data_IF_003728354675
#
_entry.id   IF_003728354675
#
_cell.length_a   1.000
_cell.length_b   1.000
_cell.length_c   1.000
_cell.angle_alpha   90.00
_cell.angle_beta   90.00
_cell.angle_gamma   90.00
#
_symmetry.space_group_name_H-M   'P 1'
#
loop_
_entity.id
_entity.type
_entity.pdbx_description
1 polymer ?
#
# COMPACT_ATOMS: atom_id res chain seq x y z
N UNK A 1 -10.63 -12.56 -11.98
CA UNK A 1 -10.11 -11.22 -11.47
C UNK A 1 -8.71 -11.75 -10.40
N UNK A 2 -7.74 -10.78 -10.92
CA UNK A 2 -6.23 -11.11 -10.03
C UNK A 2 -6.68 -10.73 -8.20
N UNK A 3 -6.38 -11.67 -7.55
CA UNK A 3 -6.92 -12.13 -6.65
C UNK A 3 -5.57 -11.64 -5.58
N UNK A 4 -5.66 -10.30 -4.79
CA UNK A 4 -4.49 -10.02 -3.52
C UNK A 4 -4.97 -10.92 -2.45
N UNK A 5 -3.63 -11.85 -2.41
CA UNK A 5 -3.59 -12.83 -1.20
C UNK A 5 -2.59 -12.07 0.41
N UNK A 6 -1.92 -11.33 -0.34
CA UNK A 6 -1.15 -10.59 0.76
C UNK A 6 -0.95 -9.33 0.67
N UNK A 7 -1.19 -8.08 1.67
CA UNK A 7 -1.61 -7.25 1.50
C UNK A 7 -0.07 -6.69 2.80
N UNK A 8 0.39 -5.54 2.74
CA UNK A 8 0.87 -4.56 4.33
C UNK A 8 1.41 -3.59 3.65
N UNK A 9 1.96 -2.82 4.95
CA UNK A 9 2.77 -1.70 5.27
C UNK A 9 3.82 -1.84 5.88
N UNK A 10 5.23 -1.71 5.16
CA UNK A 10 6.49 -1.90 5.77
C UNK A 10 7.21 -0.50 5.98
N UNK A 11 7.96 -0.59 6.63
CA UNK A 11 9.73 0.53 6.96
C UNK A 11 10.38 0.80 5.63
N UNK A 12 10.84 -0.97 5.80
CA UNK A 12 11.86 -1.54 4.60
C UNK A 12 11.51 -2.93 4.03
N UNK A 13 12.12 -3.51 3.13
CA UNK A 13 11.66 -5.08 2.79
C UNK A 13 13.36 -5.42 2.24
N UNK A 14 13.18 -6.92 2.63
CA UNK A 14 14.48 -7.09 1.51
C UNK A 14 14.00 -8.65 0.51
N UNK A 15 14.45 -8.88 -0.16
CA UNK A 15 14.24 -9.83 -1.34
C UNK A 15 15.84 -10.53 -1.46
N UNK A 16 15.42 -11.92 -0.86
CA UNK A 16 16.90 -12.48 -1.07
C UNK A 16 17.41 -13.98 -2.25
N UNK A 17 18.04 -13.25 -2.91
CA UNK A 17 18.10 -13.56 -4.56
C UNK A 17 18.39 -15.30 -4.71
N UNK A 18 19.07 -15.57 -3.90
CA UNK A 18 19.11 -17.17 -3.88
C UNK A 18 18.01 -18.21 -3.55
N UNK A 19 17.45 -17.54 -2.40
CA UNK A 19 16.33 -18.89 -2.05
C UNK A 19 14.67 -18.32 -2.49
N UNK A 20 14.57 -17.05 -2.90
CA UNK A 20 13.22 -15.99 -3.41
C UNK A 20 12.65 -16.10 -1.77
N UNK A 21 13.28 -15.92 -0.68
CA UNK A 21 12.53 -15.40 0.56
C UNK A 21 12.12 -13.48 0.68
N UNK A 22 11.23 -13.28 0.99
CA UNK A 22 10.97 -11.67 1.88
C UNK A 22 10.82 -11.82 2.67
N UNK A 23 11.33 -10.78 3.25
CA UNK A 23 11.38 -9.95 4.32
C UNK A 23 11.19 -8.56 4.79
N UNK A 24 10.12 -8.75 5.54
CA UNK A 24 9.20 -7.14 5.81
C UNK A 24 9.59 -6.89 7.09
N UNK A 25 10.32 -5.75 7.34
CA UNK A 25 10.49 -5.26 8.50
C UNK A 25 10.03 -3.83 8.74
N UNK A 26 9.83 -4.07 9.68
CA UNK A 26 8.99 -3.20 10.52
C UNK A 26 7.74 -2.70 10.13
N UNK A 27 6.70 -4.15 10.10
CA UNK A 27 5.67 -3.91 9.62
C UNK A 27 4.63 -2.78 10.60
N UNK A 28 4.00 -1.63 9.53
CA UNK A 28 3.93 -0.34 9.85
C UNK A 28 2.05 -0.52 10.50
N UNK A 29 1.43 -0.77 11.19
CA UNK A 29 0.02 -0.16 11.59
C UNK A 29 -0.83 0.60 12.96
N UNK A 30 0.81 1.47 12.58
CA UNK A 30 0.23 2.98 13.16
C UNK A 30 1.15 4.20 12.88
N UNK A 31 1.00 5.27 12.00
CA UNK A 31 2.06 6.23 11.74
C UNK A 31 2.17 7.67 12.99
N UNK A 32 2.78 7.85 13.69
CA UNK A 32 2.37 8.99 14.57
C UNK A 32 2.71 10.58 14.02
N UNK A 33 1.94 11.18 13.63
CA UNK A 33 2.10 12.65 13.09
C UNK A 33 2.42 13.62 14.40
N UNK A 34 3.33 14.21 14.41
CA UNK A 34 3.48 15.52 15.00
C UNK A 34 2.74 16.53 15.09
N UNK A 35 1.50 17.24 16.61
CA UNK A 35 1.12 18.70 16.51
C UNK A 35 1.58 19.36 15.08
N UNK A 36 0.81 19.64 14.37
CA UNK A 36 1.38 20.92 13.36
C UNK A 36 1.92 20.67 12.34
N UNK A 37 2.59 19.43 12.18
CA UNK A 37 3.66 18.96 10.75
C UNK A 37 2.59 19.12 9.77
N UNK A 38 3.36 19.96 8.73
CA UNK A 38 2.83 19.99 7.53
C UNK A 38 2.79 18.67 6.72
N UNK A 39 1.91 18.61 5.89
CA UNK A 39 1.85 17.55 5.28
C UNK A 39 3.36 16.72 4.65
N UNK A 40 3.73 15.28 4.18
CA UNK A 40 5.10 15.41 3.99
C UNK A 40 4.91 15.67 2.13
N UNK A 41 6.58 15.49 1.35
CA UNK A 41 6.32 16.16 0.09
C UNK A 41 5.36 15.18 -0.44
N UNK A 42 4.88 15.37 -1.33
CA UNK A 42 4.00 15.09 -2.31
C UNK A 42 2.85 14.84 -2.17
N UNK A 43 2.21 14.76 -0.74
CA UNK A 43 1.35 14.23 0.00
C UNK A 43 1.64 12.34 0.61
N UNK A 44 3.23 11.74 0.71
CA UNK A 44 2.95 10.03 0.62
C UNK A 44 4.47 10.45 1.89
N UNK A 45 4.27 9.53 2.49
CA UNK A 45 4.85 8.88 3.54
C UNK A 45 5.89 8.20 2.97
N UNK A 46 7.28 8.24 3.51
CA UNK A 46 8.17 7.28 2.80
C UNK A 46 8.30 5.71 3.46
N UNK A 47 7.18 4.87 3.13
CA UNK A 47 6.56 3.43 3.47
C UNK A 47 6.78 2.77 2.27
N UNK A 48 6.90 1.25 2.90
CA UNK A 48 6.97 0.58 1.46
C UNK A 48 5.65 -0.25 1.92
N UNK A 49 4.70 0.10 0.32
CA UNK A 49 3.38 -0.61 0.28
C UNK A 49 3.62 -2.14 -0.84
N UNK A 50 3.30 -3.02 -0.15
CA UNK A 50 3.52 -4.22 -0.27
C UNK A 50 2.05 -5.32 -0.86
N UNK A 51 1.97 -5.47 -2.02
CA UNK A 51 0.59 -6.58 -2.34
C UNK A 51 1.34 -7.40 -3.20
N UNK A 52 0.71 -8.51 -3.08
CA UNK A 52 0.82 -10.05 -3.81
C UNK A 52 -0.50 -10.49 -4.31
N UNK A 53 -0.44 -11.11 -5.39
CA UNK A 53 -1.51 -11.37 -6.40
C UNK A 53 -1.54 -12.55 -6.88
N UNK A 54 -2.47 -13.36 -7.00
CA UNK A 54 -2.46 -14.78 -8.09
C UNK A 54 -3.37 -14.16 -9.42
N UNK A 55 -3.04 -14.76 -10.20
CA UNK A 55 -3.78 -14.81 -11.16
C UNK A 55 -3.90 -15.86 -12.08
N UNK A 56 -5.40 -15.94 -12.74
CA UNK A 56 -5.99 -16.87 -13.25
C UNK A 56 -5.16 -17.17 -14.71
N UNK A 57 -5.01 -18.58 -15.43
CA UNK A 57 -4.70 -17.78 -16.55
C UNK A 57 -4.97 -17.52 -18.18
N UNK A 58 -6.22 -17.31 -17.56
CA UNK A 58 -6.82 -16.38 -18.21
C UNK A 58 -6.71 -14.85 -18.43
N UNK A 59 -6.00 -14.83 -17.29
CA UNK A 59 -5.61 -13.28 -17.15
C UNK A 59 -3.75 -13.12 -17.63
N UNK A 60 -3.28 -14.00 -17.59
CA UNK A 60 -1.85 -13.62 -18.50
C UNK A 60 -1.86 -12.70 -19.35
N UNK A 61 -1.09 -12.53 -19.68
CA UNK A 61 -1.07 -11.16 -21.03
C UNK A 61 -1.67 -9.92 -20.82
N UNK A 62 -2.61 -9.92 -20.11
CA UNK A 62 -3.14 -8.57 -19.94
C UNK A 62 -2.59 -7.54 -19.13
N UNK A 63 -2.42 -6.49 -18.96
CA UNK A 63 -1.87 -5.43 -18.43
C UNK A 63 -2.99 -4.95 -17.80
N UNK A 64 -2.69 -5.19 -16.17
CA UNK A 64 -3.51 -4.72 -14.99
C UNK A 64 -3.03 -2.88 -14.85
N UNK A 65 -3.61 -2.45 -14.28
CA UNK A 65 -3.96 -1.11 -13.80
C UNK A 65 -4.04 -1.07 -12.30
N UNK A 66 -3.43 -0.90 -11.35
CA UNK A 66 -3.66 -1.13 -9.72
C UNK A 66 -3.45 0.54 -8.97
N UNK A 67 -4.00 0.53 -8.16
CA UNK A 67 -3.77 1.14 -7.15
C UNK A 67 -3.85 1.10 -6.13
N UNK A 68 -3.72 1.89 -4.86
CA UNK A 68 -3.44 1.89 -3.42
C UNK A 68 -4.77 2.47 -2.76
N UNK A 69 -5.59 2.62 -2.07
CA UNK A 69 -6.94 3.52 -1.74
C UNK A 69 -6.68 3.47 -0.38
N UNK A 70 -6.08 4.42 0.87
CA UNK A 70 -6.59 4.31 1.92
C UNK A 70 -7.75 5.21 2.30
N UNK A 71 -8.60 4.40 2.99
CA UNK A 71 -10.28 4.14 3.06
C UNK A 71 -10.20 4.60 4.81
N UNK A 72 -10.93 6.04 5.19
CA UNK A 72 -11.69 6.02 6.61
C UNK A 72 -12.96 5.47 6.97
N UNK A 73 -13.11 4.73 7.78
CA UNK A 73 -14.73 4.68 7.66
C UNK A 73 -15.73 5.57 7.97
N UNK A 74 -15.44 7.06 8.06
CA UNK A 74 -16.09 7.77 7.31
C UNK A 74 -16.64 7.75 5.74
N UNK A 75 -15.86 6.78 5.03
CA UNK A 75 -15.75 7.02 3.54
C UNK A 75 -15.15 7.47 3.09
N UNK A 76 -14.14 8.65 3.62
CA UNK A 76 -12.78 9.41 2.96
C UNK A 76 -12.03 8.51 2.50
N UNK A 77 -11.52 8.87 1.21
CA UNK A 77 -10.47 8.34 0.33
C UNK A 77 -9.54 9.19 0.16
N UNK A 78 -7.71 8.41 0.50
CA UNK A 78 -6.73 8.97 -0.54
C UNK A 78 -6.40 8.20 -1.30
N UNK A 79 -5.73 8.39 -3.07
CA UNK A 79 -5.59 7.23 -3.56
C UNK A 79 -4.13 7.39 -4.15
N UNK A 80 -3.59 6.39 -4.34
CA UNK A 80 -2.04 6.56 -4.87
C UNK A 80 -2.11 6.65 -6.55
N UNK A 81 -0.76 6.87 -6.95
CA UNK A 81 -0.77 6.78 -8.59
C UNK A 81 -0.87 5.45 -8.73
N UNK A 82 -1.25 5.54 -10.35
CA UNK A 82 -1.74 4.36 -10.60
C UNK A 82 -0.57 3.57 -11.45
N UNK A 83 -0.40 2.35 -10.69
CA UNK A 83 1.11 1.49 -11.40
C UNK A 83 0.56 0.59 -12.39
N UNK A 84 1.29 0.39 -13.47
CA UNK A 84 0.92 -0.26 -14.42
C UNK A 84 1.60 -1.58 -14.73
N UNK A 85 0.86 -2.95 -14.59
CA UNK A 85 1.79 -4.05 -14.81
C UNK A 85 1.88 -5.08 -16.28
N UNK A 86 2.23 -5.80 -16.85
CA UNK A 86 1.62 -6.84 -17.68
C UNK A 86 2.08 -8.04 -17.14
N UNK A 87 1.05 -9.01 -16.88
CA UNK A 87 0.98 -10.01 -16.33
C UNK A 87 1.66 -11.43 -17.00
N UNK A 88 3.03 -11.34 -17.21
CA UNK A 88 3.64 -12.49 -17.51
C UNK A 88 3.37 -13.77 -17.28
N UNK A 89 3.60 -13.91 -15.38
CA UNK A 89 3.64 -14.96 -14.56
C UNK A 89 2.00 -15.04 -14.15
N UNK A 90 1.68 -16.32 -13.62
CA UNK A 90 1.00 -17.01 -11.93
C UNK A 90 0.98 -15.54 -11.18
N UNK A 91 1.92 -15.97 -10.77
CA UNK A 91 2.05 -14.85 -9.74
C UNK A 91 2.76 -13.47 -9.82
N UNK A 92 1.87 -12.28 -9.17
CA UNK A 92 2.88 -10.88 -8.98
C UNK A 92 2.94 -10.44 -7.65
N UNK A 93 4.05 -9.33 -7.56
CA UNK A 93 4.15 -9.23 -6.27
C UNK A 93 4.66 -7.40 -7.01
N UNK A 94 4.16 -6.53 -5.55
CA UNK A 94 4.53 -5.19 -5.85
C UNK A 94 5.20 -4.63 -4.75
N UNK A 95 6.24 -3.87 -4.83
CA UNK A 95 6.58 -2.69 -3.73
C UNK A 95 6.92 -1.15 -4.30
N UNK A 96 5.41 -0.86 -3.84
CA UNK A 96 5.23 0.52 -3.89
C UNK A 96 5.79 1.51 -3.29
N UNK A 97 6.96 2.65 -3.05
CA UNK A 97 7.11 3.56 -2.12
C UNK A 97 6.17 4.75 -2.48
N UNK A 98 5.93 4.80 -0.95
CA UNK A 98 4.91 6.33 -0.90
C UNK A 98 3.71 5.67 0.09
N UNK A 99 3.35 5.87 0.89
CA UNK A 99 1.95 5.89 1.35
C UNK A 99 1.36 6.79 1.15
N UNK A 100 -0.04 7.20 0.40
CA UNK A 100 -0.82 8.28 0.45
C UNK A 100 -1.20 8.76 1.80
N UNK A 101 -0.98 10.42 2.36
CA UNK A 101 -1.42 10.91 3.42
C UNK A 101 -2.29 11.46 3.43
N UNK A 102 -2.86 10.92 4.73
CA UNK A 102 -4.79 10.92 5.18
C UNK A 102 -5.19 12.10 4.68
N UNK A 103 -6.10 12.95 4.71
CA UNK A 103 -6.71 14.26 4.90
C UNK A 103 -7.10 14.87 6.12
N UNK A 104 -7.22 13.15 7.03
CA UNK A 104 -7.33 14.05 8.57
C UNK A 104 -6.83 12.61 9.37
N UNK A 105 -6.95 12.89 10.73
CA UNK A 105 -6.30 11.36 11.50
C UNK A 105 -7.88 10.72 12.30
N UNK A 106 -6.82 9.32 12.30
CA UNK A 106 -7.88 8.27 12.56
C UNK A 106 -7.59 6.89 12.02
N UNK A 107 -8.59 6.23 12.21
CA UNK A 107 -8.50 4.58 11.80
C UNK A 107 -8.74 4.76 9.77
N UNK A 108 -7.75 3.65 9.67
CA UNK A 108 -7.96 3.62 8.23
C UNK A 108 -7.87 1.85 7.65
N UNK A 109 -8.18 1.83 6.90
CA UNK A 109 -7.86 0.51 5.97
C UNK A 109 -6.77 0.76 4.73
N UNK A 110 -5.71 0.38 4.21
CA UNK A 110 -5.45 0.24 3.27
C UNK A 110 -5.83 -0.83 2.29
N UNK A 111 -6.44 -1.00 0.77
CA UNK A 111 -6.95 -1.04 0.18
C UNK A 111 -6.24 -1.19 -1.43
N UNK A 112 -6.72 -2.29 -1.96
CA UNK A 112 -5.94 -2.28 -3.46
C UNK A 112 -7.21 -2.32 -4.36
N UNK A 113 -6.90 -1.13 -5.32
CA UNK A 113 -7.89 -1.46 -6.70
C UNK A 113 -7.41 -1.29 -7.71
N UNK A 114 -7.94 -2.63 -8.50
CA UNK A 114 -7.10 -2.99 -9.84
C UNK A 114 -8.11 -2.64 -10.86
N UNK A 115 -7.70 -2.99 -12.21
CA UNK A 115 -8.59 -2.84 -13.50
C UNK A 115 -7.53 -3.51 -14.42
N UNK A 116 -8.35 -4.17 -15.11
CA UNK A 116 -7.90 -4.83 -16.82
C UNK A 116 -7.63 -2.93 -17.65
N UNK A 117 -5.88 -2.58 -17.92
CA UNK A 117 -5.93 -1.65 -18.97
C UNK A 117 -6.90 -1.22 -20.40
N UNK A 118 -7.55 -0.43 -20.35
CA UNK A 118 -8.48 0.09 -21.00
C UNK A 118 -9.90 0.09 -20.94
N UNK A 119 -10.12 -0.62 -19.70
CA UNK A 119 -11.64 -0.49 -19.06
C UNK A 119 -11.78 0.13 -17.97
N UNK A 120 -13.67 0.47 -17.93
CA UNK A 120 -13.52 1.97 -16.98
C UNK A 120 -13.47 1.88 -15.74
N UNK A 121 -14.16 0.58 -15.00
CA UNK A 121 -14.33 0.18 -13.69
C UNK A 121 -13.46 -0.25 -13.11
N UNK A 122 -12.98 0.61 -11.94
CA UNK A 122 -12.18 -0.32 -10.86
C UNK A 122 -12.92 -1.64 -9.98
N UNK A 123 -12.28 -2.18 -9.99
CA UNK A 123 -12.26 -3.46 -8.71
C UNK A 123 -11.35 -3.24 -7.26
N UNK A 124 -12.47 -3.02 -6.12
CA UNK A 124 -11.74 -2.92 -5.08
C UNK A 124 -11.73 -4.64 -4.28
N UNK A 125 -10.16 -4.73 -3.77
CA UNK A 125 -10.06 -5.96 -3.47
C UNK A 125 -10.48 -5.91 -1.73
N UNK A 126 -11.18 -7.07 -1.21
CA UNK A 126 -11.64 -7.34 -0.22
C UNK A 126 -10.58 -7.46 1.02
N UNK A 127 -9.53 -7.81 0.43
CA UNK A 127 -7.99 -7.63 1.87
C UNK A 127 -7.82 -6.14 1.99
N UNK A 128 -7.66 -6.09 3.17
CA UNK A 128 -7.28 -4.48 3.87
C UNK A 128 -6.23 -5.23 5.17
N UNK A 129 -5.40 -3.93 4.83
CA UNK A 129 -4.25 -3.81 5.87
C UNK A 129 -4.89 -2.54 6.74
N UNK A 130 -5.21 -2.72 8.15
CA UNK A 130 -5.17 -1.92 9.37
C UNK A 130 -4.42 -0.61 9.46
N UNK A 131 -4.56 0.63 9.49
CA UNK A 131 -3.48 1.58 9.92
C UNK A 131 -3.90 2.53 10.40
N UNK A 132 -3.17 2.97 11.49
CA UNK A 132 -3.86 4.03 12.26
C UNK A 132 -3.01 5.36 12.23
N UNK A 133 -3.37 6.78 11.95
CA UNK A 133 -3.08 7.65 12.17
C UNK A 133 -3.21 8.77 13.10
N UNK A 134 -2.18 9.17 14.31
CA UNK A 134 -2.18 9.53 15.81
C UNK A 134 -1.64 10.48 15.79
N UNK A 135 -1.98 11.89 16.38
CA UNK A 135 -1.20 12.88 16.90
C UNK A 135 -0.04 12.51 18.05
N UNK A 136 0.94 12.71 18.28
CA UNK A 136 2.04 11.89 18.98
C UNK A 136 2.97 13.46 19.37
N UNK A 137 3.11 14.06 20.61
CA UNK A 137 4.18 14.60 20.49
C UNK A 137 5.87 13.92 20.33
N UNK A 138 6.16 14.63 19.89
CA UNK A 138 7.86 14.17 19.43
C UNK A 138 8.37 14.38 21.06
N UNK A 139 8.35 13.00 22.15
CA UNK A 139 9.32 13.32 22.99
C UNK A 139 10.49 13.14 22.57
N UNK A 140 11.77 14.16 23.49
CA UNK A 140 12.61 14.43 23.56
C UNK A 140 13.44 12.91 23.15
N UNK A 141 14.44 13.20 22.16
CA UNK A 141 15.18 12.07 22.09
C UNK A 141 16.48 12.12 23.33
N UNK A 142 16.50 11.12 24.20
CA UNK A 142 17.78 10.91 24.93
C UNK A 142 18.39 10.18 24.23
N UNK A 143 19.57 10.97 23.79
CA UNK A 143 20.56 11.12 23.47
C UNK A 143 22.03 10.74 24.64
N UNK A 144 21.70 9.12 24.39
CA UNK A 144 23.03 8.49 25.66
C UNK A 144 24.66 9.08 24.96
#
# INVERSE_FOLDING_TARGET
MPQCYLLGISAGSSLDQQSNNVSLFNLVEQVNVPPGAPPPPNNLLPLELHAYFRLAPDELGSTLEMRFALVADTGLETLSEVVRHTCATPRYRTRTLGLPFPPVLGQYELRVDFRVAGTEHWTRDMLAWPISFVEMESKPRVTH
#
